data_IF_928164416732
#
_entry.id   IF_928164416732
#
_cell.length_a   1.000
_cell.length_b   1.000
_cell.length_c   1.000
_cell.angle_alpha   90.00
_cell.angle_beta   90.00
_cell.angle_gamma   90.00
#
_symmetry.space_group_name_H-M   'P 1'
#
loop_
_entity.id
_entity.type
_entity.pdbx_description
1 polymer ?
#
# COMPACT_ATOMS: atom_id res chain seq x y z
N UNK A 1 -0.96 10.01 8.23
CA UNK A 1 0.53 10.14 8.40
C UNK A 1 1.65 9.28 7.66
N UNK A 2 2.67 10.24 7.00
CA UNK A 2 3.64 9.32 5.78
C UNK A 2 4.79 8.96 6.82
N UNK A 3 5.43 7.43 6.29
CA UNK A 3 6.64 7.51 6.70
C UNK A 3 7.53 7.38 5.81
N UNK A 4 8.71 7.35 5.85
CA UNK A 4 9.94 6.98 4.85
C UNK A 4 10.39 5.52 4.82
N UNK A 5 10.27 5.31 3.19
CA UNK A 5 10.76 3.65 3.44
C UNK A 5 12.31 3.39 3.87
N UNK A 6 12.91 4.39 3.47
CA UNK A 6 14.69 4.43 3.77
C UNK A 6 15.26 5.25 4.46
N UNK A 7 16.27 5.10 4.89
CA UNK A 7 17.00 6.65 6.02
C UNK A 7 16.91 7.72 4.75
N UNK A 8 17.24 9.01 5.53
CA UNK A 8 17.58 10.12 5.23
C UNK A 8 16.50 10.48 3.97
N UNK A 9 15.30 9.90 3.45
CA UNK A 9 13.73 10.35 2.97
C UNK A 9 14.69 9.75 2.07
N UNK A 10 15.42 8.31 1.55
CA UNK A 10 15.52 8.04 -0.06
C UNK A 10 14.90 7.55 -0.69
N UNK A 11 14.60 7.51 -1.81
CA UNK A 11 13.19 7.08 -2.53
C UNK A 11 12.99 5.82 -2.96
N UNK A 12 14.06 5.56 -3.75
CA UNK A 12 14.42 4.12 -4.37
C UNK A 12 15.30 3.62 -3.39
N UNK A 13 15.19 1.85 -3.46
CA UNK A 13 16.22 1.26 -3.44
C UNK A 13 16.79 0.75 -4.20
N UNK A 14 18.44 0.97 -4.05
CA UNK A 14 19.18 0.20 -4.75
C UNK A 14 20.25 -1.50 -4.63
N UNK A 15 19.83 -1.89 -3.63
CA UNK A 15 20.30 -3.28 -3.25
C UNK A 15 19.59 -3.59 -2.59
N UNK A 16 19.64 -5.17 -1.92
CA UNK A 16 19.09 -5.94 -0.91
C UNK A 16 19.13 -5.46 0.26
N UNK A 17 20.30 -5.27 0.53
CA UNK A 17 20.20 -4.29 2.03
C UNK A 17 19.17 -2.76 2.00
N UNK A 18 18.67 -2.57 0.90
CA UNK A 18 17.92 -1.26 0.94
C UNK A 18 16.68 -1.89 1.32
N UNK A 19 16.17 -3.10 0.30
CA UNK A 19 15.04 -3.39 0.47
C UNK A 19 14.90 -4.62 1.56
N UNK A 20 15.93 -4.98 2.42
CA UNK A 20 15.67 -5.36 3.58
C UNK A 20 15.28 -4.68 4.92
N UNK A 21 15.81 -3.06 4.15
CA UNK A 21 15.06 -2.28 5.50
C UNK A 21 14.43 -1.47 5.60
N UNK A 22 13.64 -1.11 4.19
CA UNK A 22 11.92 -1.08 3.73
C UNK A 22 11.11 -2.02 4.05
N UNK A 23 11.46 -2.66 3.80
CA UNK A 23 10.62 -4.34 3.88
C UNK A 23 10.51 -4.41 5.72
N UNK A 24 11.41 -4.27 6.24
CA UNK A 24 12.07 -4.19 7.66
C UNK A 24 10.73 -3.32 8.24
N UNK A 25 10.95 -1.72 8.17
CA UNK A 25 9.71 -0.92 8.30
C UNK A 25 8.43 -0.92 7.74
N UNK A 26 8.57 -1.35 6.67
CA UNK A 26 6.61 -1.92 6.61
C UNK A 26 5.93 -2.46 7.22
N UNK A 27 6.90 -3.80 7.53
CA UNK A 27 6.02 -4.93 8.36
C UNK A 27 6.20 -4.47 10.07
N UNK A 28 6.88 -3.99 10.57
CA UNK A 28 7.48 -3.20 11.87
C UNK A 28 5.90 -2.41 11.92
N UNK A 29 5.39 -1.44 10.94
CA UNK A 29 3.99 -1.13 11.23
C UNK A 29 2.76 -2.11 11.55
N UNK A 30 3.19 -2.78 10.55
CA UNK A 30 1.99 -3.50 10.29
C UNK A 30 1.95 -4.82 11.36
N UNK A 31 2.64 -5.20 11.89
CA UNK A 31 2.90 -5.79 13.41
C UNK A 31 1.74 -4.98 14.55
N UNK A 32 2.36 -3.91 14.29
CA UNK A 32 1.77 -2.92 15.46
C UNK A 32 0.49 -2.66 15.20
N UNK A 33 -0.13 -3.07 14.01
CA UNK A 33 -1.53 -2.83 13.34
C UNK A 33 -2.39 -4.03 13.78
N UNK A 34 -1.86 -5.23 13.34
CA UNK A 34 -2.57 -6.29 12.91
C UNK A 34 -1.64 -7.39 13.27
N UNK A 35 -1.05 -7.60 14.01
CA UNK A 35 -0.36 -8.65 14.72
C UNK A 35 -1.76 -9.57 15.81
N UNK A 36 -1.58 -10.55 15.76
CA UNK A 36 -3.07 -11.73 15.75
C UNK A 36 -3.89 -11.42 15.29
N UNK A 37 -4.43 -10.78 14.22
CA UNK A 37 -5.56 -10.92 13.57
C UNK A 37 -5.88 -10.88 12.00
N UNK A 38 -6.60 -10.86 11.39
CA UNK A 38 -6.42 -10.77 10.16
C UNK A 38 -6.36 -9.65 9.33
N UNK A 39 -5.95 -9.84 7.71
CA UNK A 39 -5.81 -8.45 7.41
C UNK A 39 -6.59 -8.50 5.48
N UNK A 40 -7.05 -7.71 5.26
CA UNK A 40 -7.38 -7.64 3.55
C UNK A 40 -5.99 -6.95 3.15
N UNK A 41 -5.83 -7.81 2.57
CA UNK A 41 -4.39 -7.67 1.06
C UNK A 41 -5.35 -6.42 -0.42
N UNK A 42 -4.96 -6.14 -0.67
CA UNK A 42 -6.13 -5.10 -1.44
C UNK A 42 -4.51 -4.67 -2.82
N UNK A 43 -5.04 -5.22 -4.05
CA UNK A 43 -4.24 -4.60 -4.85
C UNK A 43 -4.85 -3.97 -6.36
N UNK A 44 -4.44 -3.05 -7.01
CA UNK A 44 -5.77 -2.51 -8.20
C UNK A 44 -5.06 -2.77 -9.47
N UNK A 45 -6.46 -2.41 -9.97
CA UNK A 45 -5.92 -2.75 -11.45
C UNK A 45 -6.85 -1.40 -12.29
N UNK A 46 -6.49 -0.96 -13.55
CA UNK A 46 -7.33 -0.32 -14.31
C UNK A 46 -7.84 -0.38 -15.81
N UNK A 47 -8.65 -0.13 -16.36
CA UNK A 47 -8.95 0.06 -17.75
C UNK A 47 -9.55 1.33 -18.06
N UNK A 48 -9.82 1.69 -19.91
CA UNK A 48 -10.39 2.62 -20.27
C UNK A 48 -12.23 1.45 -19.97
N UNK A 49 -13.20 2.41 -19.46
CA UNK A 49 -14.63 2.12 -19.27
C UNK A 49 -15.35 1.50 -20.40
N UNK A 50 -14.49 2.02 -21.67
CA UNK A 50 -15.16 1.56 -22.87
C UNK A 50 -14.60 0.07 -23.11
N UNK A 51 -13.10 0.04 -23.06
CA UNK A 51 -13.04 -1.44 -23.28
C UNK A 51 -13.37 -2.51 -22.59
N UNK A 52 -13.10 -3.78 -23.54
CA UNK A 52 -13.34 -4.76 -23.07
C UNK A 52 -11.78 -5.02 -21.82
N UNK A 53 -12.61 -5.40 -20.44
CA UNK A 53 -11.21 -5.17 -19.56
C UNK A 53 -10.46 -6.70 -19.92
N UNK A 54 -9.01 -6.22 -19.57
CA UNK A 54 -7.96 -7.05 -19.41
C UNK A 54 -7.52 -7.49 -18.52
N UNK A 55 -7.68 -8.39 -17.59
CA UNK A 55 -6.75 -8.28 -16.36
C UNK A 55 -5.22 -8.50 -16.37
N UNK A 56 -4.88 -7.75 -15.87
CA UNK A 56 -3.04 -7.73 -15.67
C UNK A 56 -2.60 -8.86 -15.08
N UNK A 57 -2.03 -9.23 -16.32
CA UNK A 57 -1.15 -10.39 -16.01
C UNK A 57 0.14 -10.30 -14.84
N UNK A 58 0.53 -9.46 -14.69
CA UNK A 58 1.53 -9.64 -13.45
C UNK A 58 0.89 -9.02 -12.15
N UNK A 59 -0.32 -8.11 -12.20
CA UNK A 59 -1.06 -8.15 -11.18
C UNK A 59 -1.48 -9.48 -10.41
N UNK A 60 -2.03 -10.33 -11.31
CA UNK A 60 -2.38 -11.84 -11.24
C UNK A 60 -1.28 -12.66 -10.70
N UNK A 61 -0.51 -12.58 -11.65
CA UNK A 61 1.34 -13.58 -10.90
C UNK A 61 1.85 -13.08 -9.51
N UNK A 62 1.68 -11.56 -9.25
CA UNK A 62 2.05 -10.91 -7.68
C UNK A 62 0.77 -11.19 -6.56
N UNK A 63 -0.27 -11.44 -6.77
CA UNK A 63 -1.33 -11.26 -5.95
C UNK A 63 -2.47 -12.80 -6.62
N UNK A 64 -2.53 -13.26 -6.69
CA UNK A 64 -3.10 -14.95 -7.42
C UNK A 64 -4.62 -14.78 -6.27
N UNK A 65 -3.92 -14.61 -5.06
CA UNK A 65 -5.47 -15.21 -3.81
C UNK A 65 -6.32 -13.92 -4.33
N UNK A 66 -6.46 -12.99 -4.66
CA UNK A 66 -6.85 -11.32 -4.89
C UNK A 66 -7.79 -11.75 -6.09
N UNK A 67 -9.33 -11.84 -4.64
CA UNK A 67 -10.40 -11.90 -5.44
C UNK A 67 -11.11 -10.73 -6.40
N UNK A 68 -11.75 -10.08 -7.29
CA UNK A 68 -12.33 -9.01 -7.74
C UNK A 68 -13.36 -8.71 -6.84
N UNK A 69 -12.74 -7.51 -5.60
CA UNK A 69 -13.51 -7.10 -4.45
C UNK A 69 -14.98 -6.58 -5.25
N UNK A 70 -14.22 -5.48 -6.03
CA UNK A 70 -15.01 -4.40 -6.60
C UNK A 70 -14.68 -3.41 -7.83
N UNK A 71 -15.90 -2.75 -8.69
CA UNK A 71 -15.31 -1.91 -9.83
C UNK A 71 -15.56 -0.76 -9.44
N UNK A 72 -14.93 0.29 -9.51
CA UNK A 72 -15.32 1.81 -10.03
C UNK A 72 -14.82 2.69 -10.87
N UNK A 73 -15.94 3.63 -11.26
CA UNK A 73 -15.87 4.48 -12.46
C UNK A 73 -15.85 5.57 -12.03
N UNK A 74 -14.57 6.36 -12.32
CA UNK A 74 -13.86 7.87 -12.07
C UNK A 74 -14.34 8.55 -13.44
N UNK A 75 -15.52 8.86 -13.88
CA UNK A 75 -16.09 9.56 -14.89
C UNK A 75 -16.17 11.20 -14.48
N UNK A 76 -15.85 12.00 -13.55
CA UNK A 76 -16.09 13.16 -13.00
C UNK A 76 -14.78 14.22 -14.08
N UNK A 77 -14.32 13.23 -14.98
CA UNK A 77 -13.66 13.93 -15.93
C UNK A 77 -14.60 14.81 -17.27
N UNK A 78 -14.31 16.01 -17.43
CA UNK A 78 -15.16 16.40 -18.49
C UNK A 78 -15.13 15.69 -20.14
N UNK A 79 -13.85 15.05 -20.32
CA UNK A 79 -13.10 14.80 -21.30
C UNK A 79 -13.36 12.71 -21.17
N UNK A 80 -14.39 12.19 -21.76
CA UNK A 80 -14.53 10.75 -21.80
C UNK A 80 -13.10 9.96 -21.97
N UNK A 81 -12.36 10.41 -22.46
CA UNK A 81 -11.06 10.05 -22.63
C UNK A 81 -9.74 9.81 -21.52
N UNK A 82 -10.12 10.54 -20.21
CA UNK A 82 -9.82 10.33 -19.55
C UNK A 82 -10.45 9.73 -18.39
N UNK A 83 -11.60 9.19 -18.31
CA UNK A 83 -12.22 8.11 -18.20
C UNK A 83 -11.53 7.26 -17.31
N UNK A 84 -11.69 6.51 -16.18
CA UNK A 84 -11.01 5.16 -15.59
C UNK A 84 -11.95 4.96 -14.71
N UNK A 85 -12.16 3.01 -15.16
CA UNK A 85 -12.44 2.12 -14.13
C UNK A 85 -10.86 1.56 -13.70
N UNK A 86 -11.37 1.49 -12.08
CA UNK A 86 -10.61 1.10 -11.20
C UNK A 86 -11.32 -0.26 -11.03
N UNK A 87 -10.37 -1.71 -10.81
CA UNK A 87 -10.50 -2.73 -10.13
C UNK A 87 -9.59 -2.93 -8.91
N UNK A 88 -10.96 -3.53 -8.05
CA UNK A 88 -9.96 -3.55 -6.63
C UNK A 88 -10.07 -5.13 -6.13
N UNK A 89 -8.77 -5.71 -6.32
CA UNK A 89 -9.36 -7.31 -5.91
C UNK A 89 -8.45 -7.37 -4.13
N UNK A 90 -9.24 -7.67 -3.55
CA UNK A 90 -8.24 -8.60 -2.23
C UNK A 90 -9.12 -9.90 -2.04
N UNK A 91 -7.79 -9.96 -0.98
CA UNK A 91 -7.60 -11.67 -0.60
C UNK A 91 -7.91 -11.58 1.25
N UNK A 92 -8.61 -12.10 2.16
CA UNK A 92 -8.43 -12.22 3.38
C UNK A 92 -6.98 -13.51 4.00
N UNK A 93 -6.09 -12.94 4.79
CA UNK A 93 -5.04 -13.83 5.43
C UNK A 93 -5.15 -13.68 6.85
N UNK A 94 -4.83 -14.56 7.79
CA UNK A 94 -3.81 -14.30 9.06
C UNK A 94 -3.12 -13.37 8.36
N UNK A 95 -2.45 -12.01 9.53
CA UNK A 95 -1.24 -11.22 9.18
C UNK A 95 -0.22 -11.98 10.04
N UNK A 96 0.79 -12.36 9.38
CA UNK A 96 2.53 -12.58 9.23
C UNK A 96 3.24 -11.87 8.59
N UNK A 97 4.40 -11.49 9.34
CA UNK A 97 5.47 -10.79 9.35
C UNK A 97 6.25 -11.47 7.93
N UNK A 98 5.95 -10.49 6.66
CA UNK A 98 6.48 -11.06 5.29
C UNK A 98 5.90 -11.79 4.34
N UNK A 99 4.23 -11.55 4.81
CA UNK A 99 3.40 -12.31 4.20
C UNK A 99 3.27 -11.49 2.92
N UNK A 100 2.91 -10.24 2.69
CA UNK A 100 3.09 -9.24 1.51
C UNK A 100 4.12 -8.59 1.32
N UNK A 101 5.66 -9.35 1.79
CA UNK A 101 6.54 -8.58 0.98
C UNK A 101 6.77 -8.93 -0.66
N UNK A 102 6.54 -9.78 -1.14
CA UNK A 102 6.87 -9.55 -3.15
C UNK A 102 5.95 -8.32 -3.33
N UNK A 103 4.53 -8.05 -2.85
CA UNK A 103 3.97 -6.96 -3.53
C UNK A 103 3.99 -5.41 -2.45
N UNK A 104 4.71 -5.16 -1.49
CA UNK A 104 5.58 -4.23 -1.30
C UNK A 104 6.84 -3.91 -1.99
N UNK A 105 7.51 -4.91 -2.18
CA UNK A 105 8.52 -5.26 -3.35
C UNK A 105 8.05 -4.03 -4.42
N UNK A 106 7.08 -4.95 -5.06
CA UNK A 106 6.99 -4.23 -6.53
C UNK A 106 6.10 -3.10 -6.13
N UNK A 107 5.48 -2.38 -4.78
CA UNK A 107 4.82 -1.24 -4.69
C UNK A 107 5.99 -0.12 -4.75
N UNK A 108 7.14 -0.58 -4.43
CA UNK A 108 8.57 0.26 -3.85
C UNK A 108 9.40 0.49 -5.28
N UNK A 109 8.96 -0.54 -6.03
CA UNK A 109 9.65 -0.21 -7.83
C UNK A 109 8.19 -0.01 -8.70
N UNK A 110 7.45 0.90 -8.01
CA UNK A 110 6.58 1.48 -8.78
C UNK A 110 5.68 0.07 -10.34
N UNK A 111 6.15 -0.76 -9.67
CA UNK A 111 5.40 -2.29 -10.32
C UNK A 111 4.13 -2.37 -10.18
N UNK A 112 3.96 -2.69 -9.32
CA UNK A 112 2.46 -2.39 -9.15
C UNK A 112 2.03 -1.60 -7.90
N UNK A 113 1.75 -0.02 -8.23
CA UNK A 113 1.09 0.90 -7.53
C UNK A 113 -0.21 0.49 -7.19
N UNK A 114 -0.42 1.35 -6.34
CA UNK A 114 -1.91 1.27 -4.82
C UNK A 114 -1.87 -0.15 -4.74
N UNK A 115 -1.08 -1.14 -4.29
CA UNK A 115 -1.02 -2.01 -3.14
C UNK A 115 -1.38 -1.21 -1.59
N UNK A 116 -2.42 -1.73 -0.74
CA UNK A 116 -2.93 -0.98 0.90
C UNK A 116 -3.24 -2.45 1.51
N UNK A 117 -2.91 -2.47 2.65
CA UNK A 117 -3.46 -3.59 3.85
C UNK A 117 -3.92 -2.79 4.92
N UNK A 118 -5.44 -3.50 5.40
CA UNK A 118 -6.18 -2.64 5.90
C UNK A 118 -7.33 -4.19 7.00
N UNK A 119 -7.23 -3.66 8.40
CA UNK A 119 -7.95 -4.46 8.78
C UNK A 119 -9.73 -5.09 8.64
N UNK A 120 -9.57 -5.94 8.99
CA UNK A 120 -11.73 -6.32 8.53
C UNK A 120 -12.34 -5.30 8.74
N UNK A 121 -12.00 -4.12 9.95
CA UNK A 121 -12.97 -3.09 9.65
C UNK A 121 -12.79 -1.68 8.81
N UNK A 122 -11.67 -2.01 7.60
CA UNK A 122 -11.05 -0.56 6.75
C UNK A 122 -10.89 0.19 7.67
N UNK A 123 -10.44 0.43 9.22
CA UNK A 123 -10.27 1.37 10.31
C UNK A 123 -8.58 1.83 10.44
N UNK A 124 -8.00 0.97 9.85
CA UNK A 124 -6.41 1.07 9.72
C UNK A 124 -5.91 0.78 8.19
N UNK A 125 -4.86 1.79 8.02
CA UNK A 125 -4.85 1.16 6.45
C UNK A 125 -2.99 1.29 6.15
N UNK A 126 -2.40 0.66 5.50
CA UNK A 126 -1.34 0.99 5.83
C UNK A 126 -0.71 0.70 3.99
N UNK A 127 -0.61 1.90 3.36
CA UNK A 127 -0.45 2.06 1.89
C UNK A 127 1.07 2.62 1.32
N UNK A 128 1.76 1.38 1.16
CA UNK A 128 3.12 1.64 0.88
C UNK A 128 2.98 2.09 -0.91
N UNK A 129 4.23 2.93 -1.15
CA UNK A 129 4.91 3.56 -2.77
C UNK A 129 6.17 3.68 -2.58
N UNK A 130 6.25 3.78 -3.81
CA UNK A 130 8.18 4.17 -3.47
C UNK A 130 8.24 5.74 -2.67
N UNK A 131 9.27 4.98 -1.92
CA UNK A 131 10.02 6.27 -1.01
C UNK A 131 9.39 6.50 0.55
N UNK A 132 7.98 5.11 0.41
CA UNK A 132 7.52 5.42 1.79
C UNK A 132 6.34 4.61 1.95
N UNK A 133 5.02 5.15 2.82
CA UNK A 133 3.87 4.57 3.40
C UNK A 133 3.20 5.71 3.94
N UNK A 134 2.12 5.57 3.83
CA UNK A 134 0.59 6.37 3.77
C UNK A 134 0.20 5.55 4.83
N UNK A 135 0.00 5.78 6.20
CA UNK A 135 -0.69 5.28 7.42
C UNK A 135 -1.66 6.09 7.75
N UNK A 136 -3.19 5.44 7.17
CA UNK A 136 -4.59 6.25 8.09
C UNK A 136 -4.94 5.15 9.23
N UNK A 137 -5.34 5.48 10.04
CA UNK A 137 -5.44 5.19 11.64
C UNK A 137 -7.42 5.73 11.85
N UNK A 138 -7.75 4.92 12.89
CA UNK A 138 -8.99 5.52 13.08
C UNK A 138 -9.20 6.70 14.06
N UNK A 139 -7.96 7.41 14.66
CA UNK A 139 -7.53 8.39 15.47
C UNK A 139 -6.92 8.94 15.78
N UNK A 140 -6.78 10.40 16.06
CA UNK A 140 -5.61 11.50 15.72
C UNK A 140 -4.48 10.95 17.07
N UNK A 141 -5.17 10.45 18.01
CA UNK A 141 -4.41 9.55 19.21
C UNK A 141 -3.46 8.22 19.26
N UNK A 142 -4.01 7.45 18.02
CA UNK A 142 -3.30 6.40 17.54
C UNK A 142 -2.77 6.97 16.83
N UNK A 143 -2.89 7.61 15.61
CA UNK A 143 -1.53 8.20 15.06
C UNK A 143 -0.62 8.33 15.22
N UNK A 144 -0.87 9.70 16.50
CA UNK A 144 0.54 10.39 17.43
C UNK A 144 0.99 9.23 18.14
N UNK A 145 0.28 8.27 18.48
CA UNK A 145 1.54 6.91 19.25
C UNK A 145 2.28 6.58 18.08
N UNK A 146 1.61 6.12 17.31
CA UNK A 146 2.28 5.40 16.23
C UNK A 146 3.19 6.37 15.41
N UNK A 147 3.63 7.64 15.37
CA UNK A 147 4.41 8.43 15.18
C UNK A 147 5.39 8.84 15.95
N UNK A 148 5.05 8.76 17.19
CA UNK A 148 6.27 8.70 18.05
C UNK A 148 6.71 7.97 18.80
N UNK A 149 6.45 6.90 17.97
CA UNK A 149 7.56 5.71 18.20
C UNK A 149 8.54 5.80 16.72
N UNK A 150 7.81 6.08 16.32
CA UNK A 150 8.63 5.99 14.58
C UNK A 150 9.62 7.23 14.28
N UNK A 151 9.92 8.36 15.35
CA UNK A 151 10.26 9.52 14.60
C UNK A 151 10.98 9.54 14.17
N UNK A 152 11.97 8.68 13.79
CA UNK A 152 13.22 8.19 12.55
C UNK A 152 13.13 8.41 11.37
N UNK A 153 11.72 7.84 11.21
CA UNK A 153 11.19 7.87 10.07
C UNK A 153 10.37 8.43 9.03
N UNK A 154 10.17 9.63 9.64
CA UNK A 154 9.58 10.81 9.44
C UNK A 154 10.68 12.01 8.42
N UNK A 155 9.16 12.63 7.69
CA UNK A 155 10.29 13.79 7.50
C UNK A 155 11.06 14.56 8.32
N UNK A 156 12.38 15.56 8.44
CA UNK A 156 12.83 16.21 8.67
C UNK A 156 12.52 17.33 8.58
N UNK A 157 12.19 17.52 6.95
CA UNK A 157 11.57 18.85 6.56
C UNK A 157 9.82 19.41 7.33
N UNK A 158 10.25 20.25 7.39
CA UNK A 158 8.75 20.76 8.46
C UNK A 158 7.70 20.99 7.76
N UNK A 159 7.62 20.87 6.41
CA UNK A 159 6.48 20.54 5.95
C UNK A 159 5.69 19.30 5.82
N UNK A 160 6.89 17.96 5.90
CA UNK A 160 6.45 16.32 5.74
C UNK A 160 6.68 16.20 4.58
N UNK A 161 7.70 16.58 3.50
CA UNK A 161 7.82 15.96 2.27
C UNK A 161 9.77 15.41 2.19
#
# INVERSE_FOLDING_TARGET
MRFHSLPGSKRYAEDETEYAILLDRYNTVLDELFAGGEVYVVTIDWADPSEPTHWSAHRAALHPEGTLWTTLDETDHPDPDDHIRWFYYADRRPWRRGCVDPLFRAAADEALPGVFVTDTGLTRIHAPYDGGADVVLATPEERDRLRDRHTAWLSAHPSGY
#
